data_IF_788271776727
#
_entry.id   IF_788271776727
#
_cell.length_a   1.000
_cell.length_b   1.000
_cell.length_c   1.000
_cell.angle_alpha   90.00
_cell.angle_beta   90.00
_cell.angle_gamma   90.00
#
_symmetry.space_group_name_H-M   'P 1'
#
loop_
_entity.id
_entity.type
_entity.pdbx_description
1 polymer ?
#
# COMPACT_ATOMS: atom_id res chain seq x y z
N UNK A 1 -30.13 -23.23 1.15
CA UNK A 1 -30.51 -22.54 2.46
C UNK A 1 -29.04 -21.88 2.89
N UNK A 2 -28.84 -20.38 2.30
CA UNK A 2 -28.11 -19.63 1.91
C UNK A 2 -28.32 -18.48 3.40
N UNK A 3 -27.10 -18.72 4.11
CA UNK A 3 -27.42 -17.50 5.54
C UNK A 3 -27.25 -16.25 5.23
N UNK A 4 -28.12 -15.55 5.47
CA UNK A 4 -28.15 -13.88 5.88
C UNK A 4 -27.15 -13.24 4.78
N UNK A 5 -27.48 -12.39 3.76
CA UNK A 5 -26.94 -11.71 2.85
C UNK A 5 -26.33 -10.21 4.01
N UNK A 6 -25.14 -10.87 4.26
CA UNK A 6 -24.24 -9.27 4.74
C UNK A 6 -23.67 -9.47 3.62
N UNK A 7 -23.59 -8.02 2.83
CA UNK A 7 -23.07 -7.69 1.88
C UNK A 7 -21.18 -7.94 2.23
N UNK A 8 -20.70 -8.79 0.99
CA UNK A 8 -19.61 -8.81 1.62
C UNK A 8 -19.23 -7.57 0.97
N UNK A 9 -17.98 -7.00 1.67
CA UNK A 9 -17.22 -5.58 1.38
C UNK A 9 -15.72 -5.89 1.10
N UNK A 10 -15.61 -6.34 -0.47
CA UNK A 10 -14.78 -6.75 -0.91
C UNK A 10 -13.08 -6.14 -0.19
N UNK A 11 -11.81 -6.69 -0.03
CA UNK A 11 -10.95 -5.69 0.64
C UNK A 11 -10.72 -4.69 0.02
N UNK A 12 -10.77 -3.50 0.33
CA UNK A 12 -10.56 -2.33 -0.65
C UNK A 12 -9.50 -1.15 -0.02
N UNK A 13 -8.15 -0.91 -0.78
CA UNK A 13 -7.41 0.94 -0.29
C UNK A 13 -8.10 1.72 -1.12
N UNK A 14 -7.96 2.57 -0.48
CA UNK A 14 -7.86 4.02 -0.95
C UNK A 14 -7.09 4.75 -0.37
N UNK A 15 -5.88 5.76 -1.70
CA UNK A 15 -4.84 6.20 -0.98
C UNK A 15 -4.77 7.50 -1.39
N UNK A 16 -4.79 8.66 -0.60
CA UNK A 16 -4.84 10.18 -1.30
C UNK A 16 -3.77 10.23 -2.07
N UNK A 17 -3.94 11.26 -3.15
CA UNK A 17 -2.69 11.24 -4.59
C UNK A 17 -0.90 10.96 -3.79
N UNK A 18 -1.17 12.04 -3.25
CA UNK A 18 -0.30 11.97 -2.37
C UNK A 18 0.89 10.71 -1.87
N UNK A 19 0.33 9.50 -1.33
CA UNK A 19 0.16 8.13 -0.93
C UNK A 19 0.44 7.79 -2.57
N UNK A 20 0.19 7.85 -3.15
CA UNK A 20 0.07 7.41 -4.52
C UNK A 20 1.81 7.95 -5.52
N UNK A 21 2.02 8.48 -5.04
CA UNK A 21 3.15 9.53 -5.24
C UNK A 21 4.33 8.52 -4.83
N UNK A 22 4.46 8.71 -3.13
CA UNK A 22 4.92 7.87 -2.18
C UNK A 22 5.22 6.51 -2.80
N UNK A 23 4.03 5.52 -2.94
CA UNK A 23 4.10 4.31 -3.35
C UNK A 23 5.03 4.16 -5.16
N UNK A 24 5.13 5.13 -5.98
CA UNK A 24 5.96 5.63 -7.21
C UNK A 24 7.29 5.15 -6.63
N UNK A 25 7.82 6.13 -5.63
CA UNK A 25 8.88 6.05 -5.16
C UNK A 25 9.38 4.99 -4.53
N UNK A 26 8.52 4.00 -4.11
CA UNK A 26 9.13 2.59 -3.70
C UNK A 26 9.34 1.52 -4.28
N UNK A 27 8.69 1.36 -5.58
CA UNK A 27 8.78 0.07 -6.34
C UNK A 27 9.80 -0.47 -6.28
N UNK A 28 11.04 0.29 -6.83
CA UNK A 28 11.83 -0.21 -6.95
C UNK A 28 12.75 -1.09 -5.64
N UNK A 29 12.42 -0.76 -4.41
CA UNK A 29 12.79 -1.37 -3.20
C UNK A 29 11.44 -2.44 -2.95
N UNK A 30 10.31 -2.37 -3.44
CA UNK A 30 9.57 -3.80 -3.47
C UNK A 30 9.91 -4.80 -4.34
N UNK A 31 10.47 -4.36 -5.78
CA UNK A 31 11.08 -5.24 -6.54
C UNK A 31 11.88 -5.99 -6.20
N UNK A 32 12.81 -5.01 -5.50
CA UNK A 32 14.34 -5.17 -5.11
C UNK A 32 14.03 -6.86 -3.67
N UNK A 33 13.14 -6.34 -2.66
CA UNK A 33 12.95 -7.34 -1.55
C UNK A 33 11.93 -8.33 -2.45
N UNK A 34 11.19 -8.52 -3.50
CA UNK A 34 10.15 -9.60 -3.57
C UNK A 34 11.46 -10.35 -4.58
N UNK A 35 12.55 -9.95 -4.99
CA UNK A 35 13.76 -11.01 -5.98
C UNK A 35 14.30 -11.36 -4.77
N UNK A 36 14.66 -10.75 -4.12
CA UNK A 36 15.42 -11.30 -2.92
C UNK A 36 14.59 -11.85 -1.66
N UNK A 37 13.31 -12.23 -2.12
CA UNK A 37 12.64 -12.71 -1.00
C UNK A 37 12.72 -12.47 0.75
N UNK A 38 13.24 -11.32 0.85
CA UNK A 38 13.32 -10.70 1.73
C UNK A 38 12.04 -9.91 2.40
N UNK A 39 11.87 -9.90 3.59
CA UNK A 39 10.40 -9.00 3.93
C UNK A 39 10.94 -7.33 3.89
N UNK A 40 10.02 -6.83 3.65
CA UNK A 40 9.83 -5.08 3.72
C UNK A 40 9.03 -4.43 4.28
N UNK A 41 9.22 -3.41 5.00
CA UNK A 41 7.75 -2.61 5.36
C UNK A 41 8.34 -1.22 5.54
N UNK A 42 7.43 -0.59 4.32
CA UNK A 42 7.47 0.82 4.07
C UNK A 42 6.29 1.81 4.85
N UNK A 43 6.65 2.86 5.15
CA UNK A 43 5.75 3.55 5.68
C UNK A 43 5.31 4.95 4.26
N UNK A 44 3.92 4.75 4.11
CA UNK A 44 3.46 5.64 3.11
C UNK A 44 3.01 6.81 3.62
N UNK A 45 2.86 7.16 4.86
CA UNK A 45 2.05 8.32 5.70
C UNK A 45 0.63 7.71 5.89
N UNK A 46 0.27 8.35 7.19
CA UNK A 46 -1.09 8.14 7.47
C UNK A 46 -1.29 7.26 7.68
N UNK A 47 -0.64 6.13 8.78
CA UNK A 47 -0.39 5.06 9.10
C UNK A 47 -0.88 3.88 8.06
N UNK A 48 -0.33 4.45 6.48
CA UNK A 48 -0.41 3.61 5.59
C UNK A 48 0.55 2.77 5.36
N UNK A 49 0.73 1.66 4.98
CA UNK A 49 1.88 0.72 5.10
C UNK A 49 1.85 -0.01 3.69
N UNK A 50 3.02 -0.29 2.99
CA UNK A 50 3.64 -0.99 1.97
C UNK A 50 4.36 -2.31 3.04
N UNK A 51 3.90 -3.66 2.63
CA UNK A 51 4.92 -5.01 2.73
C UNK A 51 5.00 -6.05 2.11
N UNK A 52 6.03 -6.38 1.86
CA UNK A 52 6.37 -7.67 1.32
C UNK A 52 6.47 -8.47 2.53
N UNK A 53 5.80 -9.59 2.11
CA UNK A 53 5.47 -10.95 2.54
C UNK A 53 5.37 -12.06 1.87
N UNK A 54 6.62 -12.53 1.28
CA UNK A 54 6.66 -13.06 -0.02
C UNK A 54 5.74 -14.42 -0.12
N UNK A 55 4.82 -14.52 -1.20
CA UNK A 55 5.32 -14.02 -2.51
C UNK A 55 4.32 -12.71 -2.67
N UNK A 56 3.46 -12.24 -1.84
CA UNK A 56 2.62 -11.13 -1.33
C UNK A 56 3.27 -9.62 -1.52
N UNK A 57 2.38 -8.51 -2.09
CA UNK A 57 3.04 -7.12 -1.74
C UNK A 57 1.60 -6.75 -0.77
N UNK A 58 1.45 -6.03 0.30
CA UNK A 58 0.37 -5.89 1.46
C UNK A 58 0.40 -4.27 1.14
N UNK A 59 -0.55 -3.90 0.85
CA UNK A 59 -0.75 -2.31 1.46
C UNK A 59 -2.35 -2.09 1.83
N UNK A 60 -1.80 -1.33 3.55
CA UNK A 60 -2.66 -1.33 4.30
C UNK A 60 -2.50 -0.29 5.20
N UNK A 61 -3.45 0.45 5.68
CA UNK A 61 -3.82 1.55 6.78
C UNK A 61 -3.88 0.58 7.98
N UNK A 62 -3.33 0.57 9.29
CA UNK A 62 -3.13 0.56 10.58
C UNK A 62 -3.39 1.80 11.01
N UNK A 63 -4.09 1.20 12.54
CA UNK A 63 -4.62 2.09 13.82
C UNK A 63 -3.56 1.79 14.98
N UNK A 64 -3.52 2.84 15.43
CA UNK A 64 -2.53 2.58 16.80
C UNK A 64 -3.84 3.03 17.68
N UNK A 65 -4.10 1.99 18.74
CA UNK A 65 -5.01 1.88 19.95
C UNK A 65 -4.57 3.20 20.76
N UNK A 66 -5.53 3.80 21.20
CA UNK A 66 -5.02 5.16 22.47
C UNK A 66 -4.49 4.62 23.55
N UNK A 67 -4.92 3.13 23.66
CA UNK A 67 -4.13 2.11 24.85
C UNK A 67 -3.08 1.81 24.74
N UNK A 68 -2.85 1.54 23.53
CA UNK A 68 -1.14 0.86 23.17
C UNK A 68 -0.38 1.36 21.97
N UNK A 69 0.96 1.11 22.43
CA UNK A 69 1.87 1.41 21.10
C UNK A 69 1.80 0.58 20.27
N UNK A 70 1.31 -0.57 20.09
CA UNK A 70 1.23 -1.54 18.72
C UNK A 70 0.39 -1.00 17.73
N UNK A 71 0.72 -0.86 16.53
CA UNK A 71 0.31 -0.65 15.58
C UNK A 71 -0.45 -2.29 14.58
N UNK A 72 -1.61 -2.29 15.38
CA UNK A 72 -2.69 -2.76 14.45
C UNK A 72 -3.34 -2.71 13.06
N UNK A 73 -3.05 -3.87 12.27
CA UNK A 73 -3.75 -3.44 10.95
C UNK A 73 -5.44 -3.65 10.92
N UNK A 74 -5.82 -2.61 9.76
CA UNK A 74 -6.96 -2.28 9.74
C UNK A 74 -8.05 -3.31 8.63
N UNK A 75 -9.11 -3.34 8.18
CA UNK A 75 -9.40 -3.99 7.10
C UNK A 75 -9.51 -3.48 5.98
N UNK A 76 -9.08 -2.09 5.99
CA UNK A 76 -8.64 -0.99 5.43
C UNK A 76 -7.26 -1.45 4.27
N UNK A 77 -7.04 -2.80 3.69
CA UNK A 77 -6.04 -2.49 2.93
C UNK A 77 -6.08 -3.92 1.92
N UNK A 78 -5.15 -4.23 1.01
CA UNK A 78 -5.21 -5.07 0.16
C UNK A 78 -3.78 -5.87 -0.10
N UNK A 79 -4.23 -7.35 0.19
CA UNK A 79 -3.50 -8.07 -0.36
C UNK A 79 -3.24 -8.59 -1.90
N UNK A 80 -1.57 -8.20 -2.63
CA UNK A 80 -1.66 -8.45 -3.38
C UNK A 80 -0.55 -9.44 -4.15
N UNK A 81 -1.75 -10.41 -5.23
CA UNK A 81 -0.15 -11.62 -5.05
C UNK A 81 0.53 -10.90 -6.45
N UNK A 82 1.88 -11.30 -6.82
CA UNK A 82 2.76 -11.47 -7.96
C UNK A 82 2.10 -10.36 -9.29
N UNK A 83 1.36 -11.60 -9.53
CA UNK A 83 0.66 -10.75 -11.01
C UNK A 83 -0.34 -10.32 -11.03
N UNK A 84 -0.65 -9.47 -9.50
CA UNK A 84 -2.15 -8.50 -9.12
C UNK A 84 -0.70 -7.13 -8.94
N UNK A 85 0.14 -7.23 -8.20
CA UNK A 85 0.94 -6.27 -7.88
C UNK A 85 1.65 -5.93 -9.58
N UNK A 86 1.88 -6.89 -9.99
CA UNK A 86 2.43 -6.38 -11.74
C UNK A 86 1.68 -5.54 -12.59
N UNK A 87 0.30 -5.78 -12.38
CA UNK A 87 -0.27 -5.12 -12.92
C UNK A 87 -0.42 -3.32 -12.11
N UNK A 88 -0.81 -3.94 -10.95
CA UNK A 88 -0.40 -2.50 -10.29
C UNK A 88 0.44 -1.51 -10.43
N UNK A 89 2.12 -2.08 -10.59
CA UNK A 89 3.49 -1.61 -10.95
C UNK A 89 2.61 -0.70 -12.27
N UNK A 90 2.34 -1.51 -13.34
CA UNK A 90 2.32 -0.95 -14.79
C UNK A 90 2.24 0.39 -14.79
N UNK A 91 0.59 0.40 -14.07
CA UNK A 91 -0.27 1.77 -14.20
C UNK A 91 0.35 2.54 -13.07
N UNK A 92 0.89 2.52 -11.89
CA UNK A 92 1.71 3.46 -10.94
C UNK A 92 3.07 3.76 -11.70
N UNK A 93 3.54 2.82 -12.53
CA UNK A 93 4.96 3.77 -12.84
C UNK A 93 4.54 4.42 -14.28
N UNK A 94 3.24 4.53 -14.97
CA UNK A 94 3.09 5.83 -15.43
C UNK A 94 2.05 6.85 -15.32
N UNK A 95 1.59 6.36 -14.14
CA UNK A 95 0.74 7.65 -13.43
C UNK A 95 1.20 9.18 -13.26
N UNK A 96 2.42 9.30 -13.06
CA UNK A 96 3.41 10.25 -13.30
C UNK A 96 2.68 11.33 -14.66
N UNK A 97 2.63 10.60 -15.61
CA UNK A 97 2.90 10.89 -16.79
C UNK A 97 1.49 11.53 -17.25
N UNK A 98 -0.09 10.81 -16.60
CA UNK A 98 -1.05 11.49 -17.07
C UNK A 98 -1.43 12.48 -15.59
N UNK A 99 -0.83 12.12 -14.40
CA UNK A 99 -1.66 13.04 -13.30
C UNK A 99 -0.43 14.67 -12.59
N UNK A 100 -0.66 15.16 -13.60
CA UNK A 100 0.25 16.13 -13.72
C UNK A 100 0.77 17.21 -12.32
N UNK A 101 -0.66 16.92 -11.31
CA UNK A 101 -0.40 17.15 -9.83
C UNK A 101 1.12 16.03 -8.93
N UNK A 102 0.98 15.43 -9.48
CA UNK A 102 2.41 14.39 -9.04
C UNK A 102 4.00 15.23 -9.49
N UNK A 103 3.60 15.65 -10.31
CA UNK A 103 4.52 16.45 -11.16
C UNK A 103 6.00 17.50 -10.19
N UNK A 104 4.54 18.11 -9.41
CA UNK A 104 5.91 18.88 -8.09
C UNK A 104 5.18 18.29 -6.72
N UNK A 105 4.57 16.99 -6.57
CA UNK A 105 4.42 17.05 -5.26
C UNK A 105 5.89 16.40 -4.46
N UNK A 106 6.23 16.84 -3.68
CA UNK A 106 6.97 16.55 -2.56
C UNK A 106 6.36 16.01 -1.19
N UNK A 107 6.31 14.76 -1.05
CA UNK A 107 5.85 14.46 0.21
C UNK A 107 6.51 15.09 1.42
N UNK A 108 5.43 15.63 2.31
CA UNK A 108 6.10 15.91 3.72
C UNK A 108 6.68 14.52 4.45
N UNK A 109 7.72 14.49 4.73
CA UNK A 109 8.36 13.79 5.06
C UNK A 109 8.10 13.94 6.92
N UNK A 110 7.58 13.35 7.45
CA UNK A 110 7.23 13.14 9.26
C UNK A 110 8.87 13.15 9.62
N UNK A 111 9.37 13.69 9.99
CA UNK A 111 10.82 12.94 11.19
C UNK A 111 10.49 11.52 11.84
N UNK A 112 11.31 10.85 11.70
CA UNK A 112 11.42 10.01 12.83
C UNK A 112 11.30 9.63 13.71
#
# INVERSE_FOLDING_TARGET
>A
MLGNGKPINPPRVSLALCRWKMLTDEIEKIDAALADEKELSTHLGGNVYVRVNNPCVEIRRFWTPPDRDDLGPTHKGICLRPSEYKKLKDVVSVMGDFVPELDGFVPLQSPE
#
